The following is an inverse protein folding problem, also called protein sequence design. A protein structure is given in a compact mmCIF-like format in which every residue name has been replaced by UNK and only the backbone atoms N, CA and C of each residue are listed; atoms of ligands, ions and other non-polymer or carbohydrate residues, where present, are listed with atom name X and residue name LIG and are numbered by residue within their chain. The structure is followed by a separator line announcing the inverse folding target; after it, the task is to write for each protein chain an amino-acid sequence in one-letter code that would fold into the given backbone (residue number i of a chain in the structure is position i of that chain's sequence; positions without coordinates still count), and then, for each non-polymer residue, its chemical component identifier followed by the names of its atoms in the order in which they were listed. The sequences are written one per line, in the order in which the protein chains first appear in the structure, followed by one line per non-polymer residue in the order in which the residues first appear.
data_IF_556800274023
#
_entry.id   IF_556800274023
#
_cell.length_a   1.000
_cell.length_b   1.000
_cell.length_c   1.000
_cell.angle_alpha   90.00
_cell.angle_beta   90.00
_cell.angle_gamma   90.00
#
_symmetry.space_group_name_H-M   'P 1'
#
loop_
_entity.id
_entity.type
_entity.pdbx_description
1 polymer ?
#
# COMPACT_ATOMS: atom_id res chain seq x y z
N UNK A 1 4.81 3.30 -21.90
CA UNK A 1 5.22 4.63 -21.88
C UNK A 1 4.52 5.20 -20.68
N UNK A 2 4.68 6.63 -20.32
CA UNK A 2 3.53 7.05 -19.42
C UNK A 2 2.53 7.59 -20.16
N UNK A 3 1.70 7.57 -19.97
CA UNK A 3 0.26 8.30 -20.09
C UNK A 3 0.18 9.69 -19.55
N UNK A 4 0.98 10.81 -19.62
CA UNK A 4 0.73 12.05 -19.04
C UNK A 4 0.49 13.05 -20.30
N UNK A 5 -0.41 14.09 -20.38
CA UNK A 5 -0.74 14.85 -20.89
C UNK A 5 0.44 16.27 -21.07
N UNK A 6 0.84 16.91 -22.02
CA UNK A 6 1.54 17.99 -22.18
C UNK A 6 1.93 18.62 -20.99
N UNK A 7 0.81 19.21 -20.64
CA UNK A 7 0.59 19.61 -19.38
C UNK A 7 0.78 19.27 -18.03
N UNK A 8 0.83 18.42 -18.08
CA UNK A 8 1.21 17.30 -16.57
C UNK A 8 2.90 17.26 -16.83
N UNK A 9 3.14 16.77 -18.36
CA UNK A 9 4.85 16.49 -18.32
C UNK A 9 5.67 17.90 -17.97
N UNK A 10 5.41 18.98 -18.62
CA UNK A 10 5.68 20.27 -18.65
C UNK A 10 4.98 20.57 -16.94
N UNK A 11 4.90 20.33 -16.17
CA UNK A 11 4.96 20.44 -14.62
C UNK A 11 5.44 19.64 -13.96
N UNK A 12 5.58 18.68 -14.53
CA UNK A 12 6.54 17.20 -13.97
C UNK A 12 7.71 17.77 -14.41
N UNK A 13 7.93 17.94 -15.62
CA UNK A 13 9.58 18.51 -15.44
C UNK A 13 10.08 19.58 -14.99
N UNK A 14 9.27 20.82 -14.81
CA UNK A 14 9.73 21.93 -13.94
C UNK A 14 9.88 21.18 -12.53
N UNK A 15 9.05 20.75 -11.62
CA UNK A 15 9.13 20.27 -10.80
C UNK A 15 10.23 19.35 -10.20
N UNK A 16 10.84 18.71 -11.36
CA UNK A 16 12.22 17.88 -11.51
C UNK A 16 13.24 18.73 -11.51
N UNK A 17 13.12 19.67 -11.97
CA UNK A 17 14.21 20.62 -12.16
C UNK A 17 14.34 21.08 -11.10
N UNK A 18 13.51 21.84 -10.29
CA UNK A 18 13.70 22.52 -9.27
C UNK A 18 14.67 21.47 -8.26
N UNK A 19 14.25 19.98 -8.00
CA UNK A 19 13.91 19.41 -6.83
C UNK A 19 15.76 18.63 -7.09
N UNK A 20 16.07 18.27 -8.04
CA UNK A 20 17.00 17.64 -8.45
C UNK A 20 17.99 18.79 -8.35
N UNK A 21 17.92 20.13 -7.85
CA UNK A 21 18.99 20.79 -7.79
C UNK A 21 19.03 21.20 -5.94
N UNK A 22 17.82 19.89 -4.97
CA UNK A 22 17.77 20.69 -3.71
C UNK A 22 19.03 19.00 -3.04
N UNK A 23 19.90 20.19 -2.53
CA UNK A 23 21.22 19.24 -1.68
C UNK A 23 20.66 18.02 -0.75
N UNK A 24 20.77 16.84 -0.94
CA UNK A 24 20.46 15.78 0.28
C UNK A 24 19.20 15.24 -0.76
N UNK A 25 18.65 15.52 -1.54
CA UNK A 25 17.90 14.71 -2.56
C UNK A 25 18.72 13.87 -3.27
N UNK A 26 18.76 12.48 -3.34
CA UNK A 26 19.48 11.68 -3.68
C UNK A 26 18.75 11.23 -5.41
N UNK A 27 17.40 10.76 -5.11
CA UNK A 27 16.37 10.68 -6.08
C UNK A 27 15.22 10.93 -6.67
N UNK A 28 14.80 11.72 -7.53
CA UNK A 28 13.15 12.00 -7.96
C UNK A 28 12.31 11.27 -8.49
N UNK A 29 11.29 10.44 -8.32
CA UNK A 29 10.73 9.74 -9.08
C UNK A 29 9.27 10.21 -9.46
N UNK A 30 8.74 10.08 -10.24
CA UNK A 30 7.25 9.58 -10.67
C UNK A 30 7.07 8.13 -10.13
N UNK A 31 5.88 8.48 -9.17
CA UNK A 31 5.08 7.01 -8.46
C UNK A 31 3.49 7.37 -8.71
N UNK A 32 2.72 6.57 -7.77
CA UNK A 32 1.37 6.84 -7.97
C UNK A 32 0.52 5.81 -9.30
N UNK A 33 -0.49 6.63 -9.42
CA UNK A 33 -1.43 6.09 -10.68
C UNK A 33 -0.65 6.06 -12.03
N UNK A 34 -0.22 7.12 -12.50
CA UNK A 34 0.90 7.63 -13.43
C UNK A 34 1.81 6.50 -13.47
N UNK A 35 2.60 6.43 -12.82
CA UNK A 35 3.71 4.59 -12.77
C UNK A 35 3.12 3.55 -12.82
N UNK A 36 1.94 3.67 -12.24
CA UNK A 36 1.07 2.14 -12.55
C UNK A 36 0.36 1.96 -13.81
N UNK A 37 0.57 3.02 -14.70
CA UNK A 37 -0.17 3.19 -16.00
C UNK A 37 -1.72 3.22 -15.52
N UNK A 38 -2.31 3.78 -14.35
CA UNK A 38 -3.99 3.84 -14.01
C UNK A 38 -4.31 5.16 -13.81
N UNK A 39 -3.80 6.37 -14.29
CA UNK A 39 -3.90 7.30 -13.97
C UNK A 39 -4.87 7.74 -14.84
N UNK A 40 -5.80 8.84 -14.52
CA UNK A 40 -7.23 9.58 -15.00
C UNK A 40 -6.38 10.68 -15.40
N UNK A 41 -7.27 11.29 -16.38
CA UNK A 41 -6.88 12.53 -16.72
C UNK A 41 -6.85 13.79 -15.41
N UNK A 42 -7.32 13.39 -14.46
CA UNK A 42 -7.89 14.31 -12.94
C UNK A 42 -6.90 13.45 -11.83
N UNK A 43 -5.96 12.84 -12.07
CA UNK A 43 -4.72 12.28 -11.66
C UNK A 43 -3.34 13.04 -10.88
N UNK A 44 -3.60 13.47 -9.67
CA UNK A 44 -2.54 13.59 -8.62
C UNK A 44 -0.91 13.10 -9.49
N UNK A 45 -0.59 14.13 -9.57
CA UNK A 45 1.34 14.05 -9.98
C UNK A 45 1.92 13.65 -8.27
N UNK A 46 2.37 12.23 -8.13
CA UNK A 46 2.45 11.82 -6.83
C UNK A 46 4.13 11.86 -7.11
N UNK A 47 5.33 12.59 -6.77
CA UNK A 47 6.56 12.87 -6.66
C UNK A 47 7.36 12.15 -5.09
N UNK A 48 7.98 10.96 -5.30
CA UNK A 48 8.80 10.66 -4.48
C UNK A 48 10.05 11.33 -4.32
N UNK A 49 10.84 11.81 -3.41
CA UNK A 49 12.07 12.63 -2.80
C UNK A 49 13.02 11.22 -1.97
N UNK A 50 13.20 10.63 -2.24
CA UNK A 50 14.53 9.73 -2.07
C UNK A 50 15.77 10.28 -1.29
N UNK A 51 15.85 10.01 0.31
CA UNK A 51 17.11 10.96 0.78
C UNK A 51 17.85 10.34 1.83
N UNK A 52 19.00 10.31 1.89
CA UNK A 52 20.01 9.14 3.10
C UNK A 52 19.14 10.23 4.47
N UNK A 53 18.84 9.37 5.68
CA UNK A 53 18.93 10.42 6.76
C UNK A 53 20.32 10.74 7.51
N UNK A 54 20.93 10.20 7.10
CA UNK A 54 22.30 11.23 7.53
C UNK A 54 23.02 12.38 6.89
N UNK A 55 21.77 12.48 5.58
CA UNK A 55 22.30 13.95 4.72
C UNK A 55 21.02 13.97 4.30
N UNK A 56 20.39 14.52 5.09
CA UNK A 56 18.50 15.08 4.33
C UNK A 56 18.83 16.40 3.69
N UNK A 57 17.35 16.71 2.84
CA UNK A 57 17.62 17.95 2.32
C UNK A 57 17.04 19.26 3.36
N UNK A 58 17.30 20.09 2.90
CA UNK A 58 16.97 20.86 4.00
C UNK A 58 15.06 21.58 3.82
N UNK A 59 14.24 21.26 4.38
CA UNK A 59 13.18 21.52 4.80
C UNK A 59 12.80 23.04 4.30
N UNK A 60 13.56 23.84 5.01
CA UNK A 60 13.15 25.35 4.42
C UNK A 60 13.48 25.10 2.87
N UNK A 61 14.51 25.15 2.85
CA UNK A 61 14.65 24.99 1.18
C UNK A 61 13.75 24.29 0.25
N UNK A 62 12.91 23.27 0.57
CA UNK A 62 11.74 22.81 -0.14
C UNK A 62 10.27 23.88 0.26
N UNK A 63 10.29 24.67 1.42
CA UNK A 63 9.13 25.47 1.48
C UNK A 63 9.76 26.47 0.67
N UNK A 64 11.28 27.23 0.60
CA UNK A 64 10.87 27.74 -1.02
C UNK A 64 10.73 27.49 -2.44
N UNK A 65 11.22 26.02 -2.25
CA UNK A 65 11.05 26.17 -3.90
C UNK A 65 9.64 25.67 -4.07
N UNK A 66 8.35 25.40 -2.95
CA UNK A 66 6.92 24.78 -2.99
C UNK A 66 5.98 26.35 -3.05
N UNK A 67 6.97 27.00 -2.54
CA UNK A 67 6.27 28.93 -2.40
C UNK A 67 6.21 29.45 -3.84
N UNK A 68 7.64 28.50 -4.60
CA UNK A 68 7.36 29.69 -5.86
C UNK A 68 6.80 28.77 -6.93
N UNK A 69 6.45 27.38 -6.98
CA UNK A 69 5.55 26.50 -7.59
C UNK A 69 4.27 26.25 -7.50
N UNK A 70 4.02 26.55 -6.26
CA UNK A 70 2.53 26.79 -6.32
C UNK A 70 1.38 27.53 -6.40
N UNK A 71 0.51 27.71 -6.68
CA UNK A 71 -0.77 28.65 -7.01
C UNK A 71 -0.99 29.56 -6.00
N UNK A 72 -1.24 28.64 -5.12
CA UNK A 72 -1.50 29.76 -3.32
C UNK A 72 -0.39 29.70 -2.89
N UNK A 73 0.17 30.77 -2.15
CA UNK A 73 1.45 31.68 -1.36
C UNK A 73 2.05 30.94 -0.51
N UNK A 74 1.13 29.94 0.32
CA UNK A 74 1.26 29.06 1.37
C UNK A 74 1.02 27.67 1.57
N UNK A 75 1.95 26.80 0.82
CA UNK A 75 1.80 25.18 0.35
C UNK A 75 2.07 24.27 1.57
N UNK A 76 1.24 23.54 1.93
CA UNK A 76 1.18 22.69 2.42
C UNK A 76 2.76 21.93 2.97
N UNK A 77 3.83 21.93 3.51
CA UNK A 77 5.11 21.47 3.78
C UNK A 77 5.70 20.77 5.10
N UNK A 78 5.16 19.67 5.37
CA UNK A 78 5.57 19.10 6.28
C UNK A 78 7.02 19.07 6.56
N UNK A 79 7.24 18.49 7.60
CA UNK A 79 8.83 18.23 8.55
C UNK A 79 8.99 16.86 8.45
N UNK A 80 9.87 16.41 8.22
CA UNK A 80 10.32 14.87 8.81
C UNK A 80 9.63 14.11 9.85
N UNK A 81 9.21 13.01 9.43
CA UNK A 81 8.32 12.56 10.50
C UNK A 81 7.31 13.06 11.10
N UNK A 82 6.77 14.07 10.38
CA UNK A 82 5.45 14.25 10.71
C UNK A 82 4.23 13.88 10.59
N UNK A 83 4.08 12.42 9.27
CA UNK A 83 3.54 12.11 8.32
C UNK A 83 3.28 10.78 9.03
N UNK A 84 3.83 10.61 10.11
CA UNK A 84 4.13 9.02 10.61
C UNK A 84 5.36 8.75 10.44
N UNK A 85 5.53 7.38 11.12
CA UNK A 85 6.85 6.50 10.94
C UNK A 85 7.48 6.01 9.28
N UNK A 86 6.00 5.73 8.38
CA UNK A 86 5.75 4.58 7.63
C UNK A 86 5.93 5.85 6.41
N UNK A 87 5.26 6.94 6.05
CA UNK A 87 4.97 8.18 5.07
C UNK A 87 6.06 8.85 4.97
N UNK A 88 6.72 9.36 6.95
CA UNK A 88 7.84 10.36 6.90
C UNK A 88 6.84 11.58 6.39
N UNK A 89 6.92 12.42 5.59
CA UNK A 89 6.55 13.74 5.67
C UNK A 89 6.15 14.03 4.41
N UNK A 90 5.84 15.34 3.66
CA UNK A 90 5.55 15.15 2.02
C UNK A 90 5.09 17.40 1.87
N UNK A 91 4.76 17.51 0.83
CA UNK A 91 3.99 18.24 0.65
C UNK A 91 2.83 18.31 -0.34
N UNK A 92 1.84 19.46 -0.09
CA UNK A 92 0.58 19.06 -1.12
C UNK A 92 0.35 20.71 -1.89
N UNK A 93 0.98 20.55 -3.52
CA UNK A 93 1.24 21.29 -4.17
C UNK A 93 -0.14 21.40 -4.90
N UNK A 94 -0.74 22.67 -5.53
CA UNK A 94 -1.53 22.67 -6.78
C UNK A 94 -0.45 23.49 -7.81
N UNK A 95 0.06 23.33 -8.78
CA UNK A 95 0.74 24.00 -9.82
C UNK A 95 -0.20 24.11 -11.16
N UNK A 96 -0.25 25.31 -11.33
CA UNK A 96 -1.39 25.77 -12.81
C UNK A 96 -2.41 24.49 -13.00
N UNK A 97 -3.42 24.62 -11.58
CA UNK A 97 -4.24 23.87 -11.53
C UNK A 97 -4.17 22.34 -11.14
N UNK A 98 -3.33 21.47 -11.57
CA UNK A 98 -2.63 20.54 -11.41
C UNK A 98 -1.91 20.05 -9.90
N UNK A 99 -3.18 19.24 -9.24
CA UNK A 99 -2.78 18.48 -7.64
C UNK A 99 -0.93 17.77 -8.04
N UNK A 100 -0.42 18.10 -7.35
CA UNK A 100 1.08 17.80 -7.43
C UNK A 100 1.55 17.30 -5.23
N UNK A 101 1.87 16.01 -5.54
CA UNK A 101 1.85 15.38 -3.93
C UNK A 101 3.84 14.99 -4.26
N UNK A 102 4.56 15.90 -3.26
CA UNK A 102 6.12 15.18 -3.20
C UNK A 102 5.80 14.78 -1.48
N UNK A 103 6.32 13.41 -1.70
CA UNK A 103 6.96 12.41 -0.69
C UNK A 103 7.83 11.85 -0.38
N UNK A 104 8.54 12.19 1.00
CA UNK A 104 9.50 11.92 1.19
C UNK A 104 9.53 10.48 1.85
N UNK A 105 11.15 9.82 0.87
CA UNK A 105 11.36 8.32 1.32
C UNK A 105 12.78 8.35 1.89
N UNK A 106 12.97 7.46 3.09
CA UNK A 106 14.38 7.43 3.61
C UNK A 106 15.06 6.11 2.64
N UNK A 107 16.23 6.26 2.34
CA UNK A 107 16.43 5.05 1.65
C UNK A 107 17.11 4.22 2.85
N UNK A 108 17.68 4.57 3.57
CA UNK A 108 17.69 3.62 5.45
C UNK A 108 16.37 3.04 5.57
N UNK A 109 15.61 3.30 5.47
CA UNK A 109 13.66 2.46 5.72
C UNK A 109 13.39 1.88 4.80
N UNK A 110 13.86 1.89 3.34
CA UNK A 110 13.29 1.59 1.98
C UNK A 110 14.41 -0.24 2.36
N UNK A 111 15.48 0.31 2.85
CA UNK A 111 16.89 -1.14 2.91
C UNK A 111 16.16 -1.95 3.98
N UNK A 112 16.18 -1.18 4.93
CA UNK A 112 15.66 -2.17 6.14
C UNK A 112 14.64 -3.07 5.92
N UNK A 113 13.51 -2.26 5.43
CA UNK A 113 12.48 -3.25 4.85
C UNK A 113 12.50 -3.99 3.90
N UNK A 114 13.37 -4.14 3.00
CA UNK A 114 13.85 -5.54 2.05
C UNK A 114 14.64 -6.14 2.95
N UNK A 115 15.30 -5.69 3.64
CA UNK A 115 16.02 -6.98 4.57
C UNK A 115 15.25 -7.26 5.38
N UNK A 116 14.35 -6.92 6.41
CA UNK A 116 13.13 -7.76 6.98
C UNK A 116 12.54 -8.45 6.00
N UNK A 117 11.91 -7.90 4.59
CA UNK A 117 11.26 -8.85 3.49
C UNK A 117 12.21 -10.31 3.37
N UNK A 118 13.10 -9.94 3.31
CA UNK A 118 13.72 -10.97 2.64
C UNK A 118 14.27 -12.32 3.88
N UNK A 119 13.90 -12.07 5.14
CA UNK A 119 14.34 -12.27 6.34
C UNK A 119 12.81 -13.09 6.46
N UNK A 120 11.76 -12.62 5.97
CA UNK A 120 10.48 -13.28 6.09
C UNK A 120 9.39 -12.31 6.92
N UNK A 121 10.45 -11.54 7.61
CA UNK A 121 9.96 -10.48 8.63
C UNK A 121 8.96 -8.86 7.80
N UNK A 122 7.51 -8.56 8.43
CA UNK A 122 6.79 -7.41 8.06
C UNK A 122 6.34 -6.83 8.73
N UNK A 123 5.79 -6.02 8.72
CA UNK A 123 4.78 -5.37 10.11
C UNK A 123 3.57 -4.49 9.40
N UNK A 124 2.59 -4.43 10.33
CA UNK A 124 1.34 -3.53 9.91
C UNK A 124 1.67 -2.41 11.13
N UNK A 125 1.74 -1.44 10.59
CA UNK A 125 1.35 -0.35 11.55
C UNK A 125 -0.16 0.02 11.74
N UNK A 126 -1.20 0.12 12.77
CA UNK A 126 -2.35 0.06 13.02
C UNK A 126 -2.55 1.70 13.30
N UNK A 127 -1.60 2.48 13.78
CA UNK A 127 -2.01 3.53 14.23
C UNK A 127 -1.60 4.84 13.29
N UNK A 128 -1.43 4.10 12.11
CA UNK A 128 -0.86 4.54 10.41
C UNK A 128 -2.02 4.06 9.22
N UNK A 129 -2.70 5.13 8.79
CA UNK A 129 -3.29 4.80 7.68
C UNK A 129 -3.99 4.15 7.88
N UNK A 130 -5.79 4.48 8.92
CA UNK A 130 -6.82 3.59 8.75
C UNK A 130 -7.87 3.52 7.48
N UNK A 131 -8.35 2.14 7.25
CA UNK A 131 -8.90 1.54 8.37
C UNK A 131 -8.10 -0.10 8.76
N UNK A 132 -6.64 -0.27 7.69
CA UNK A 132 -6.51 -1.55 8.31
C UNK A 132 -4.58 -0.96 8.40
N UNK A 133 -4.27 -0.32 8.88
CA UNK A 133 -3.12 0.28 9.01
C UNK A 133 -2.02 0.10 7.78
N UNK A 134 -0.75 0.31 8.19
CA UNK A 134 0.28 0.73 7.08
C UNK A 134 1.23 -0.63 6.88
N UNK A 135 1.07 -0.93 5.55
CA UNK A 135 1.77 -2.30 5.68
C UNK A 135 3.26 -2.09 4.91
N UNK A 136 4.08 -2.60 6.06
CA UNK A 136 5.88 -1.87 5.56
C UNK A 136 5.88 -2.58 4.36
N UNK A 137 5.62 -3.46 3.85
CA UNK A 137 6.37 -3.93 2.25
C UNK A 137 5.81 -2.77 1.57
N UNK A 138 4.77 -2.08 1.48
CA UNK A 138 3.96 -1.29 0.13
C UNK A 138 5.09 -0.16 0.03
N UNK A 139 6.18 0.28 0.83
CA UNK A 139 6.98 1.31 0.41
C UNK A 139 8.39 0.02 -0.74
N UNK A 140 8.55 -1.65 -0.81
CA UNK A 140 9.25 -1.78 -1.46
C UNK A 140 8.52 -2.12 -3.07
N UNK A 141 6.99 -2.06 -2.84
CA UNK A 141 5.91 -2.12 -3.88
C UNK A 141 6.40 -0.54 -4.81
N UNK A 142 6.17 0.10 -3.78
CA UNK A 142 6.58 1.69 -4.30
C UNK A 142 7.66 1.94 -5.71
N UNK A 143 8.77 1.27 -4.72
CA UNK A 143 10.04 1.45 -5.37
C UNK A 143 9.57 0.63 -6.70
N UNK A 144 9.63 -0.66 -6.51
CA UNK A 144 9.05 -1.06 -7.83
C UNK A 144 8.22 -0.61 -9.02
N UNK A 145 7.35 0.19 -8.86
CA UNK A 145 6.78 0.68 -9.54
C UNK A 145 7.39 2.26 -10.43
N UNK A 146 8.17 2.64 -9.37
CA UNK A 146 8.49 4.07 -9.77
C UNK A 146 9.40 4.19 -10.92
N UNK A 147 9.33 5.22 -11.66
CA UNK A 147 9.73 5.95 -13.00
C UNK A 147 11.06 6.77 -12.13
N UNK A 148 12.28 6.68 -12.30
CA UNK A 148 13.17 7.12 -11.35
C UNK A 148 12.90 9.09 -13.26
N UNK A 149 12.91 10.04 -12.72
CA UNK A 149 12.93 11.15 -13.08
C UNK A 149 14.51 11.77 -12.97
N UNK A 150 15.13 11.59 -11.65
CA UNK A 150 16.62 12.13 -11.79
C UNK A 150 16.79 11.02 -10.60
N UNK A 151 17.90 10.18 -11.05
CA UNK A 151 18.87 8.91 -10.23
C UNK A 151 20.43 9.03 -11.10
N UNK A 152 20.94 10.17 -10.63
CA UNK A 152 22.40 10.54 -10.81
C UNK A 152 23.66 9.35 -10.50
N UNK A 153 22.90 8.35 -9.12
CA UNK A 153 23.67 7.49 -8.58
C UNK A 153 23.52 6.20 -9.39
N UNK A 154 22.26 6.03 -9.69
CA UNK A 154 21.84 4.73 -10.45
C UNK A 154 20.87 3.83 -8.76
N UNK A 155 20.54 4.64 -7.71
CA UNK A 155 19.88 3.91 -6.22
C UNK A 155 18.98 3.20 -6.84
N UNK A 156 18.18 4.10 -7.46
CA UNK A 156 16.54 3.30 -7.57
C UNK A 156 16.17 2.42 -8.59
N UNK A 157 17.63 2.36 -9.89
CA UNK A 157 17.79 1.25 -10.39
C UNK A 157 17.91 0.08 -9.83
N UNK A 158 19.15 0.02 -8.92
CA UNK A 158 19.90 -0.57 -8.04
C UNK A 158 18.46 -1.51 -6.79
N UNK A 159 17.82 -0.66 -6.38
CA UNK A 159 16.62 -1.11 -5.33
C UNK A 159 15.73 -1.82 -6.37
N UNK A 160 15.08 -1.02 -7.44
CA UNK A 160 14.09 -1.77 -8.42
C UNK A 160 14.50 -3.16 -8.95
N UNK A 161 15.46 -3.39 -9.24
CA UNK A 161 16.03 -5.00 -9.23
C UNK A 161 16.37 -5.71 -7.88
N UNK A 162 16.62 -5.34 -6.87
CA UNK A 162 16.58 -6.18 -5.76
C UNK A 162 15.04 -6.27 -5.21
N UNK A 163 14.21 -5.39 -5.09
CA UNK A 163 12.52 -5.90 -4.86
C UNK A 163 12.15 -6.24 -5.83
N UNK A 164 12.34 -6.83 -7.02
CA UNK A 164 11.50 -7.57 -8.18
C UNK A 164 12.58 -8.47 -8.85
N UNK A 165 11.95 -10.04 -8.38
CA UNK A 165 10.37 -9.96 -7.91
C UNK A 165 10.36 -9.90 -6.75
N UNK A 166 9.32 -10.21 -6.09
CA UNK A 166 9.20 -9.99 -4.60
C UNK A 166 9.59 -10.78 -3.85
N UNK A 167 10.23 -10.79 -2.18
CA UNK A 167 10.82 -11.83 -1.58
C UNK A 167 9.94 -13.37 -1.31
N UNK A 168 10.79 -13.97 -1.82
CA UNK A 168 9.73 -15.13 -1.52
C UNK A 168 9.75 -15.88 0.36
N UNK A 169 10.39 -15.11 0.87
CA UNK A 169 9.94 -15.42 2.36
C UNK A 169 9.23 -14.35 2.87
N UNK A 170 9.37 -13.31 2.30
CA UNK A 170 7.98 -12.18 2.51
C UNK A 170 6.49 -12.74 2.13
N UNK A 171 6.51 -13.46 0.98
CA UNK A 171 5.10 -13.82 0.32
C UNK A 171 4.66 -14.84 1.44
N UNK A 172 5.62 -16.32 1.46
CA UNK A 172 5.15 -17.23 2.67
C UNK A 172 4.98 -16.70 3.93
N UNK A 173 5.31 -15.32 4.34
CA UNK A 173 5.44 -14.53 6.17
C UNK A 173 4.12 -14.32 5.88
N UNK A 174 3.71 -13.50 4.68
CA UNK A 174 2.51 -12.84 4.84
C UNK A 174 1.51 -14.01 4.75
N UNK A 175 1.01 -14.71 3.58
CA UNK A 175 0.26 -15.73 3.76
C UNK A 175 -0.10 -16.68 4.66
N UNK A 176 1.22 -17.11 5.51
CA UNK A 176 0.79 -17.88 6.66
C UNK A 176 0.32 -17.00 7.76
N UNK A 177 0.82 -15.60 7.69
CA UNK A 177 0.32 -14.94 8.67
C UNK A 177 -1.68 -14.55 8.60
N UNK A 178 -1.50 -14.30 7.79
CA UNK A 178 -2.98 -13.36 7.04
C UNK A 178 -4.04 -14.76 7.63
N UNK A 179 -3.24 -15.58 6.40
CA UNK A 179 -4.39 -16.75 6.38
C UNK A 179 -4.74 -17.31 8.16
N UNK A 180 -3.80 -17.08 8.64
CA UNK A 180 -4.04 -17.83 9.99
C UNK A 180 -4.60 -16.94 10.89
N UNK A 181 -4.57 -15.25 10.58
CA UNK A 181 -5.45 -14.55 11.22
C UNK A 181 -6.22 -14.53 11.21
N UNK A 182 -7.24 -15.37 9.59
CA UNK A 182 -8.61 -15.35 9.36
C UNK A 182 -9.33 -16.66 9.75
N UNK A 183 -8.48 -17.96 10.21
CA UNK A 183 -8.49 -19.26 10.62
C UNK A 183 -8.55 -19.15 12.19
N UNK A 184 -8.28 -18.56 13.28
CA UNK A 184 -8.27 -17.91 14.12
C UNK A 184 -9.46 -17.68 14.59
N UNK A 185 -10.09 -16.13 13.75
CA UNK A 185 -10.48 -15.77 14.17
C UNK A 185 -11.89 -16.41 13.58
N UNK A 186 -12.18 -16.79 12.59
CA UNK A 186 -13.52 -17.97 12.07
C UNK A 186 -14.00 -18.60 13.11
N UNK A 187 -13.07 -19.54 13.86
CA UNK A 187 -12.83 -20.39 15.03
C UNK A 187 -13.72 -19.70 16.13
N UNK A 188 -12.66 -19.11 16.36
CA UNK A 188 -12.55 -18.63 18.06
C UNK A 188 -13.14 -17.61 18.80
N UNK A 189 -13.15 -16.52 17.56
CA UNK A 189 -13.67 -15.09 17.99
C UNK A 189 -15.10 -14.75 16.69
N UNK A 190 -15.12 -15.47 16.02
CA UNK A 190 -16.46 -14.46 14.99
C UNK A 190 -17.67 -14.94 15.28
N UNK A 191 -17.62 -16.55 15.93
CA UNK A 191 -18.75 -17.43 16.15
C UNK A 191 -19.57 -16.50 17.54
N UNK A 192 -18.51 -16.43 18.74
CA UNK A 192 -19.11 -15.95 20.18
C UNK A 192 -19.69 -14.29 19.57
N UNK A 193 -19.23 -13.61 19.35
CA UNK A 193 -20.51 -12.26 18.40
C UNK A 193 -21.20 -12.57 17.86
N UNK A 194 -21.76 -13.10 16.96
CA UNK A 194 -22.64 -13.84 16.31
C UNK A 194 -23.52 -14.00 16.93
N UNK A 195 -23.29 -15.32 18.00
CA UNK A 195 -24.24 -16.03 18.64
C UNK A 195 -24.79 -14.93 19.89
N UNK A 196 -24.29 -13.89 20.26
CA UNK A 196 -24.67 -12.41 20.66
C UNK A 196 -25.54 -11.27 19.95
N UNK A 197 -25.48 -12.17 19.24
CA UNK A 197 -26.38 -10.66 17.59
C UNK A 197 -25.28 -9.25 18.06
N UNK A 198 -24.05 -9.38 17.81
CA UNK A 198 -23.00 -8.35 18.25
C UNK A 198 -22.60 -8.21 17.12
N UNK A 199 -23.28 -7.53 16.35
CA UNK A 199 -23.14 -7.04 14.79
C UNK A 199 -21.57 -6.07 14.70
N UNK A 200 -21.58 -5.11 15.78
CA UNK A 200 -20.29 -4.92 15.80
C UNK A 200 -19.08 -5.61 15.43
N UNK A 201 -19.06 -6.17 16.33
CA UNK A 201 -18.03 -7.23 16.35
C UNK A 201 -17.99 -8.14 15.35
N UNK A 202 -18.90 -8.87 14.88
CA UNK A 202 -18.75 -9.71 13.51
C UNK A 202 -18.41 -8.59 12.44
N UNK A 203 -19.11 -7.70 12.35
CA UNK A 203 -18.51 -6.32 11.11
C UNK A 203 -16.68 -6.36 11.38
N UNK A 204 -16.48 -5.88 12.36
CA UNK A 204 -15.29 -6.21 12.44
C UNK A 204 -13.85 -7.15 12.47
N UNK A 205 -14.96 -8.10 12.13
CA UNK A 205 -13.83 -9.39 12.00
C UNK A 205 -14.02 -9.60 10.60
N UNK A 206 -15.32 -9.26 9.91
CA UNK A 206 -15.59 -9.69 8.97
C UNK A 206 -14.46 -8.69 7.80
N UNK A 207 -14.42 -7.61 8.15
CA UNK A 207 -13.86 -6.50 7.23
C UNK A 207 -12.38 -6.77 7.31
N UNK A 208 -11.61 -7.15 8.89
CA UNK A 208 -10.37 -7.73 9.01
C UNK A 208 -10.24 -9.13 7.96
N UNK A 209 -11.01 -10.05 8.12
CA UNK A 209 -10.81 -10.79 7.20
C UNK A 209 -11.02 -10.74 5.50
N UNK A 210 -11.42 -10.02 4.95
CA UNK A 210 -11.46 -9.47 3.53
C UNK A 210 -10.48 -8.82 3.42
N UNK A 211 -9.46 -7.78 4.40
CA UNK A 211 -8.10 -7.26 4.19
C UNK A 211 -6.96 -8.14 4.16
N UNK A 212 -7.11 -8.92 5.03
CA UNK A 212 -6.14 -10.06 5.35
C UNK A 212 -6.57 -11.41 4.02
N UNK A 213 -7.36 -11.00 3.20
CA UNK A 213 -7.53 -12.41 1.88
C UNK A 213 -6.68 -11.65 0.92
N UNK A 214 -7.12 -10.38 0.63
CA UNK A 214 -6.85 -9.35 -0.12
C UNK A 214 -5.28 -9.86 -0.16
N UNK A 215 -4.62 -9.07 1.58
CA UNK A 215 -3.34 -9.43 1.30
C UNK A 215 -2.29 -10.35 1.14
N UNK A 216 -3.19 -11.65 1.57
CA UNK A 216 -2.75 -13.03 0.91
C UNK A 216 -2.74 -12.91 -0.37
N UNK A 217 -3.81 -12.63 -1.35
CA UNK A 217 -3.99 -12.55 -3.13
C UNK A 217 -2.90 -12.29 -3.71
N UNK A 218 -2.59 -10.55 -3.04
CA UNK A 218 -1.43 -10.11 -3.47
C UNK A 218 -0.47 -10.91 -3.42
N UNK A 219 0.01 -11.57 -2.28
CA UNK A 219 1.39 -12.13 -2.11
C UNK A 219 1.48 -13.18 -2.99
N UNK A 220 0.03 -14.54 -2.90
CA UNK A 220 0.33 -15.34 -3.67
C UNK A 220 0.31 -15.02 -5.50
N UNK A 221 0.33 -13.72 -6.17
CA UNK A 221 0.77 -13.30 -7.05
C UNK A 221 1.63 -12.37 -7.43
N UNK A 222 2.72 -12.50 -6.42
CA UNK A 222 4.22 -11.87 -6.50
C UNK A 222 3.79 -10.43 -6.63
N UNK A 223 2.58 -9.78 -6.04
CA UNK A 223 2.84 -8.59 -6.23
C UNK A 223 2.21 -7.45 -5.10
N UNK A 224 3.19 -6.33 -5.00
CA UNK A 224 2.95 -5.72 -3.45
C UNK A 224 1.48 -5.06 -3.33
N UNK A 225 0.79 -4.77 -2.50
CA UNK A 225 0.37 -4.03 -2.36
C UNK A 225 0.37 -2.43 -1.63
N UNK A 226 0.20 -1.53 -2.59
CA UNK A 226 0.97 -0.16 -2.39
C UNK A 226 0.25 0.42 -1.75
N UNK A 227 -1.50 0.20 -2.08
CA UNK A 227 -2.81 1.42 -0.84
C UNK A 227 -3.39 0.71 -1.20
N UNK A 228 -4.64 0.73 -0.51
CA UNK A 228 -6.00 0.12 0.08
C UNK A 228 -7.21 0.72 -1.27
N UNK A 229 -7.06 1.77 -2.04
CA UNK A 229 -7.90 2.60 -2.70
C UNK A 229 -8.32 1.79 -3.83
N UNK A 230 -8.03 0.92 -4.17
CA UNK A 230 -8.22 -0.39 -5.45
C UNK A 230 -7.54 -1.69 -5.22
N UNK A 231 -7.43 -1.99 -3.94
CA UNK A 231 -6.50 -3.50 -3.77
C UNK A 231 -7.67 -4.29 -4.14
N UNK A 232 -8.83 -4.13 -3.45
CA UNK A 232 -9.78 -5.59 -3.86
C UNK A 232 -10.52 -5.32 -5.38
N UNK A 233 -10.22 -4.29 -6.14
CA UNK A 233 -10.20 -4.43 -7.50
C UNK A 233 -9.25 -5.13 -8.18
N UNK A 234 -7.74 -5.03 -7.69
CA UNK A 234 -6.77 -5.02 -7.98
C UNK A 234 -6.78 -6.95 -8.11
N UNK A 235 -6.88 -7.08 -6.45
CA UNK A 235 -7.25 -9.00 -6.33
C UNK A 235 -8.08 -9.44 -7.21
N UNK A 236 -9.26 -9.23 -7.64
CA UNK A 236 -10.05 -9.93 -8.39
C UNK A 236 -9.95 -9.80 -9.62
N UNK A 237 -8.75 -9.32 -9.95
CA UNK A 237 -7.90 -9.46 -11.37
C UNK A 237 -6.75 -10.20 -11.91
N UNK A 238 -5.99 -11.06 -10.43
CA UNK A 238 -5.17 -12.02 -10.33
C UNK A 238 -5.68 -13.32 -10.75
N UNK A 239 -4.49 -14.08 -11.52
CA UNK A 239 -4.66 -15.49 -12.11
C UNK A 239 -4.78 -16.19 -10.91
N UNK A 240 -4.60 -15.50 -9.52
CA UNK A 240 -4.44 -16.76 -8.24
C UNK A 240 -5.30 -16.09 -7.31
N UNK A 241 -6.46 -16.09 -8.06
CA UNK A 241 -7.89 -15.57 -7.06
C UNK A 241 -9.36 -16.24 -7.23
N UNK A 242 -9.80 -16.42 -5.86
CA UNK A 242 -11.20 -16.92 -5.76
C UNK A 242 -12.46 -16.40 -6.93
N UNK A 243 -12.96 -17.49 -7.54
CA UNK A 243 -13.74 -17.18 -8.35
C UNK A 243 -15.00 -16.26 -8.06
N UNK A 244 -14.97 -15.15 -8.53
CA UNK A 244 -16.16 -14.20 -8.11
C UNK A 244 -15.47 -13.28 -7.18
N UNK A 245 -14.63 -13.40 -6.35
CA UNK A 245 -13.72 -12.72 -5.15
C UNK A 245 -14.39 -11.58 -4.97
N UNK A 246 -14.23 -10.31 -5.57
CA UNK A 246 -14.62 -9.32 -5.12
C UNK A 246 -16.18 -9.06 -5.22
N UNK A 247 -16.73 -10.00 -5.96
CA UNK A 247 -18.29 -9.85 -5.60
C UNK A 247 -18.95 -10.44 -5.04
N UNK A 248 -18.40 -11.36 -3.89
CA UNK A 248 -18.30 -12.43 -2.73
C UNK A 248 -18.52 -11.51 -1.93
N UNK A 249 -17.19 -10.99 -1.75
CA UNK A 249 -16.41 -9.96 -0.63
C UNK A 249 -17.60 -9.12 -0.11
N UNK A 250 -18.16 -8.18 -1.73
CA UNK A 250 -19.12 -6.81 -1.48
C UNK A 250 -20.14 -7.93 -0.81
N UNK A 251 -20.58 -8.97 -1.43
CA UNK A 251 -22.25 -9.47 -0.98
C UNK A 251 -21.85 -9.85 0.58
N UNK A 252 -21.06 -9.96 1.08
CA UNK A 252 -20.85 -10.38 2.37
C UNK A 252 -20.64 -8.89 3.69
N UNK A 253 -20.02 -8.18 2.87
CA UNK A 253 -19.96 -6.82 3.74
C UNK A 253 -21.44 -6.31 3.29
N UNK A 254 -22.25 -5.91 2.71
CA UNK A 254 -22.81 -4.96 2.14
C UNK A 254 -24.36 -5.65 2.61
N UNK A 255 -24.41 -7.41 3.50
CA UNK A 255 -25.77 -7.69 3.98
C UNK A 255 -24.90 -8.67 4.90
N UNK A 256 -24.61 -7.93 6.43
CA UNK A 256 -24.07 -8.33 7.30
C UNK A 256 -25.14 -8.90 8.50
N UNK A 257 -26.12 -8.30 8.28
CA UNK A 257 -27.58 -9.03 8.83
C UNK A 257 -27.17 -8.54 10.49
N UNK A 258 -28.65 -8.81 11.23
CA UNK A 258 -28.47 -7.86 12.64
C UNK A 258 -29.01 -9.00 13.87
N UNK A 259 -29.79 -9.99 13.20
CA UNK A 259 -29.62 -11.39 14.19
C UNK A 259 -28.68 -12.39 14.62
N UNK A 260 -28.97 -13.38 15.30
CA UNK A 260 -27.09 -14.37 15.26
C UNK A 260 -27.31 -15.07 14.23
N UNK A 261 -28.44 -15.38 13.73
CA UNK A 261 -28.68 -16.75 12.16
C UNK A 261 -28.36 -15.68 11.17
N UNK A 262 -28.54 -14.64 10.89
CA UNK A 262 -27.82 -13.73 9.46
C UNK A 262 -26.35 -13.70 9.56
N UNK A 263 -25.78 -13.45 11.06
CA UNK A 263 -24.40 -12.71 11.57
C UNK A 263 -23.82 -14.49 11.06
N UNK A 264 -24.45 -15.58 11.32
CA UNK A 264 -23.52 -16.89 11.29
C UNK A 264 -23.86 -17.33 9.46
N UNK A 265 -25.01 -16.72 9.13
CA UNK A 265 -24.74 -16.72 7.56
C UNK A 265 -23.59 -16.18 6.73
N UNK A 266 -23.21 -15.00 7.41
CA UNK A 266 -22.35 -14.26 7.34
C UNK A 266 -20.95 -14.57 7.17
N UNK A 267 -20.88 -14.83 8.21
CA UNK A 267 -19.29 -15.96 8.71
C UNK A 267 -19.20 -17.11 8.04
N UNK A 268 -20.15 -17.96 7.55
CA UNK A 268 -20.56 -19.23 6.36
C UNK A 268 -20.01 -18.41 5.22
N UNK A 269 -20.30 -17.63 4.83
CA UNK A 269 -19.69 -17.06 3.40
C UNK A 269 -18.72 -16.85 3.35
N UNK A 270 -17.99 -16.74 4.64
CA UNK A 270 -16.67 -15.57 4.58
C UNK A 270 -15.74 -17.14 4.11
N UNK A 271 -15.92 -17.92 5.41
CA UNK A 271 -15.66 -18.90 5.25
C UNK A 271 -15.39 -20.06 4.05
N UNK A 272 -16.03 -20.22 3.72
CA UNK A 272 -16.41 -20.57 2.19
C UNK A 272 -15.25 -19.90 1.35
N UNK A 273 -14.92 -18.28 1.25
CA UNK A 273 -13.87 -17.45 0.54
C UNK A 273 -12.71 -17.74 1.11
N UNK A 274 -12.66 -17.93 2.37
CA UNK A 274 -11.25 -18.43 3.08
C UNK A 274 -10.70 -19.74 2.40
N UNK A 275 -11.98 -20.75 2.54
CA UNK A 275 -11.39 -22.01 1.76
C UNK A 275 -10.83 -22.20 0.70
N UNK A 276 -11.55 -21.09 -0.14
CA UNK A 276 -10.64 -21.39 -2.15
C UNK A 276 -9.11 -20.80 -1.76
N UNK A 277 -9.47 -19.76 -0.93
CA UNK A 277 -7.68 -18.67 -0.71
C UNK A 277 -6.82 -19.51 -0.69
N UNK A 278 -7.08 -20.72 0.95
CA UNK A 278 -6.82 -21.37 1.19
C UNK A 278 -5.97 -22.81 0.22
N UNK A 279 -6.71 -22.96 -0.41
CA UNK A 279 -6.52 -24.21 -1.57
C UNK A 279 -5.41 -23.51 -1.90
N UNK A 280 -5.77 -22.38 -2.74
CA UNK A 280 -4.98 -21.50 -3.94
C UNK A 280 -3.68 -21.05 -3.06
N UNK A 281 -3.29 -21.14 -1.66
CA UNK A 281 -2.03 -20.50 -0.99
C UNK A 281 -1.28 -22.13 -0.94
N UNK A 282 -2.00 -23.34 -1.30
CA UNK A 282 -1.37 -24.39 -1.10
C UNK A 282 -0.68 -24.77 0.03
N UNK A 283 0.56 -24.90 -0.35
CA UNK A 283 1.88 -25.48 0.59
C UNK A 283 2.64 -24.17 1.08
N UNK A 284 2.01 -23.04 0.75
CA UNK A 284 2.33 -21.55 2.04
C UNK A 284 1.87 -21.31 2.75
N UNK A 285 0.87 -22.18 3.04
CA UNK A 285 0.17 -21.53 3.94
C UNK A 285 -0.24 -23.65 4.98
N UNK A 286 0.14 -23.40 6.16
CA UNK A 286 -0.01 -24.84 6.98
C UNK A 286 -1.19 -24.10 8.11
N UNK A 287 -2.02 -24.97 8.29
CA UNK A 287 -2.58 -24.57 10.01
C UNK A 287 -2.22 -24.84 11.07
N UNK A 288 -2.29 -23.74 11.67
CA UNK A 288 -1.63 -23.92 13.13
C UNK A 288 -2.53 -24.27 14.02
N UNK A 289 -3.83 -23.69 13.93
CA UNK A 289 -5.02 -24.10 14.86
C UNK A 289 -5.77 -25.14 14.83
N UNK A 290 -5.95 -25.83 15.34
CA UNK A 290 -6.98 -27.15 15.25
C UNK A 290 -7.84 -27.40 16.36
N UNK A 291 -9.00 -26.88 16.53
CA UNK A 291 -9.71 -27.06 17.55
C UNK A 291 -10.37 -28.19 17.33
#
# INVERSE_FOLDING_TARGET
MLQLTSHQSAILNRVVEELKLLAGVDAVVLGGSHARGRARPDSDLDIGLYYSPDTPFSIARLREIAARLNDVREPVVSDFGAWGRWVDGGAWLTIEGQRVDLLYRSLAKVEATLKDAREGRFEIDFEQQPPFGFFGPSVLGEVAIAVPMHDPRAILAQLKAEVSPMPDALARAVVQSRLWSVEFGLTAFAPKFAANGDVHGVAGCLTRFAHALVLTLFCLNGVYLINDKTALAEAANFSLAPERFADRLRAILSDIGSTPEALSAGLGKMQALFEDARCLAGALYTPTWRL
#
